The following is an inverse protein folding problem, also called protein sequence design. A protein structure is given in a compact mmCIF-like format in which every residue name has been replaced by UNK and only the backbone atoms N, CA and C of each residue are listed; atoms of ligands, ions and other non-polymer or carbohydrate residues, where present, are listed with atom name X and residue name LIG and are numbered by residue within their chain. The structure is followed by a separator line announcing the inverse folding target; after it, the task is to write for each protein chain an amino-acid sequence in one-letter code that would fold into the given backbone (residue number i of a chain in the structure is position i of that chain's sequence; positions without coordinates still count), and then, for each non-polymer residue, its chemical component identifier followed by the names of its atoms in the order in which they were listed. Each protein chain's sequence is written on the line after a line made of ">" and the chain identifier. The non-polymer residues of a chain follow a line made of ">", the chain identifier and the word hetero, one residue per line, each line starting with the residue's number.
data_IF_242946204722
#
_entry.id   IF_242946204722
#
_cell.length_a   1.000
_cell.length_b   1.000
_cell.length_c   1.000
_cell.angle_alpha   90.00
_cell.angle_beta   90.00
_cell.angle_gamma   90.00
#
_symmetry.space_group_name_H-M   'P 1'
#
loop_
_entity.id
_entity.type
_entity.pdbx_description
1 polymer ?
#
# COMPACT_ATOMS: atom_id res chain seq x y z
N UNK A 1 -15.69 -11.89 17.86
CA UNK A 1 -14.27 -11.72 16.56
C UNK A 1 -15.22 -11.06 15.83
N UNK A 2 -15.81 -11.27 14.78
CA UNK A 2 -16.06 -10.83 13.92
C UNK A 2 -17.19 -9.75 13.52
N UNK A 3 -17.91 -9.91 14.81
CA UNK A 3 -19.24 -8.62 14.94
C UNK A 3 -18.51 -7.22 15.49
N UNK A 4 -17.57 -7.51 16.25
CA UNK A 4 -16.79 -6.34 16.23
C UNK A 4 -15.84 -5.54 15.80
N UNK A 5 -15.39 -6.57 14.56
CA UNK A 5 -15.01 -6.32 13.50
C UNK A 5 -15.61 -5.37 12.68
N UNK A 6 -16.59 -5.96 12.36
CA UNK A 6 -17.91 -5.26 11.63
C UNK A 6 -18.24 -3.82 11.68
N UNK A 7 -18.70 -3.94 13.01
CA UNK A 7 -19.32 -2.65 14.00
C UNK A 7 -17.84 -1.77 13.50
N UNK A 8 -16.44 -1.75 13.99
CA UNK A 8 -15.54 -0.82 13.63
C UNK A 8 -15.32 -0.35 12.53
N UNK A 9 -15.72 -1.43 11.44
CA UNK A 9 -15.37 -1.24 9.92
C UNK A 9 -16.73 0.06 9.42
N UNK A 10 -17.74 -0.06 10.02
CA UNK A 10 -18.96 0.68 10.11
C UNK A 10 -19.18 2.20 10.47
N UNK A 11 -18.43 1.81 12.27
CA UNK A 11 -18.45 3.43 12.45
C UNK A 11 -17.09 3.84 12.25
N UNK A 12 -15.89 3.51 12.05
CA UNK A 12 -14.49 4.01 12.24
C UNK A 12 -14.24 4.61 10.58
N UNK A 13 -15.10 3.64 9.64
CA UNK A 13 -14.80 4.34 8.17
C UNK A 13 -15.82 4.43 7.38
N UNK A 14 -15.36 5.83 6.51
CA UNK A 14 -16.67 6.27 5.63
C UNK A 14 -17.35 5.25 4.59
N UNK A 15 -18.71 5.42 5.12
CA UNK A 15 -19.57 3.99 4.37
C UNK A 15 -19.26 3.79 2.91
N UNK A 16 -19.51 5.12 2.05
CA UNK A 16 -19.05 5.40 1.07
C UNK A 16 -17.62 4.84 0.66
N UNK A 17 -16.50 4.91 1.14
CA UNK A 17 -15.37 4.27 1.08
C UNK A 17 -15.66 2.85 1.02
N UNK A 18 -16.54 2.20 2.31
CA UNK A 18 -16.60 0.73 2.44
C UNK A 18 -17.28 -0.30 1.33
N UNK A 19 -18.37 1.18 0.93
CA UNK A 19 -19.24 0.26 -0.28
C UNK A 19 -18.78 0.31 -1.91
N UNK A 20 -17.47 1.53 -2.03
CA UNK A 20 -16.68 1.30 -3.25
C UNK A 20 -15.69 0.22 -3.03
N UNK A 21 -14.82 0.18 -2.13
CA UNK A 21 -14.16 -1.30 -1.72
C UNK A 21 -15.01 -2.26 -2.06
N UNK A 22 -15.46 -2.61 -1.58
CA UNK A 22 -16.67 -4.28 -1.57
C UNK A 22 -17.28 -4.17 -2.85
N UNK A 23 -17.25 -3.20 -3.77
CA UNK A 23 -17.48 -3.15 -5.07
C UNK A 23 -16.56 -3.28 -6.17
N UNK A 24 -15.65 -2.84 -5.94
CA UNK A 24 -14.59 -2.91 -6.69
C UNK A 24 -13.56 -4.03 -6.33
N UNK A 25 -13.41 -4.74 -5.23
CA UNK A 25 -12.73 -5.82 -4.45
C UNK A 25 -13.34 -7.14 -5.12
N UNK A 26 -14.75 -6.60 -4.26
CA UNK A 26 -15.37 -7.98 -4.17
C UNK A 26 -16.31 -8.37 -5.40
N UNK A 27 -16.60 -6.86 -5.99
CA UNK A 27 -17.50 -7.74 -7.46
C UNK A 27 -16.52 -7.71 -8.91
N UNK A 28 -16.23 -6.55 -8.90
CA UNK A 28 -15.36 -6.48 -9.78
C UNK A 28 -13.67 -7.19 -9.94
N UNK A 29 -13.42 -7.56 -8.84
CA UNK A 29 -12.33 -7.97 -8.53
C UNK A 29 -12.29 -9.29 -8.91
N UNK A 30 -13.62 -9.81 -8.65
CA UNK A 30 -13.87 -11.54 -8.95
C UNK A 30 -13.73 -11.50 -10.28
N UNK A 31 -14.62 -10.78 -10.89
CA UNK A 31 -14.94 -10.87 -12.32
C UNK A 31 -13.41 -10.67 -13.03
N UNK A 32 -12.76 -9.54 -12.48
CA UNK A 32 -11.67 -9.99 -13.51
C UNK A 32 -10.83 -10.98 -13.04
N UNK A 33 -10.76 -11.60 -12.02
CA UNK A 33 -9.87 -12.75 -11.26
C UNK A 33 -10.32 -13.87 -12.57
N UNK A 34 -12.30 -14.09 -12.49
CA UNK A 34 -12.53 -15.02 -13.45
C UNK A 34 -12.37 -14.67 -15.40
N UNK A 35 -12.19 -13.38 -15.62
CA UNK A 35 -11.36 -13.21 -16.73
C UNK A 35 -10.05 -13.82 -17.08
N UNK A 36 -9.26 -13.45 -15.82
CA UNK A 36 -8.43 -13.75 -16.11
C UNK A 36 -7.87 -15.16 -16.09
N UNK A 37 -8.91 -15.97 -15.30
CA UNK A 37 -8.46 -17.90 -15.46
C UNK A 37 -8.89 -18.29 -17.10
N UNK A 38 -9.93 -17.53 -17.44
CA UNK A 38 -10.49 -17.91 -18.79
C UNK A 38 -9.35 -17.69 -19.72
N UNK A 39 -8.73 -16.69 -19.80
CA UNK A 39 -7.42 -16.48 -20.70
C UNK A 39 -6.50 -17.07 -20.61
N UNK A 40 -6.25 -17.29 -19.34
CA UNK A 40 -5.05 -18.50 -18.68
C UNK A 40 -5.46 -19.56 -19.78
N UNK A 41 -6.37 -19.93 -19.62
CA UNK A 41 -6.82 -21.39 -20.64
C UNK A 41 -6.82 -21.34 -21.87
N UNK A 42 -7.18 -20.29 -22.69
CA UNK A 42 -6.27 -19.71 -24.09
C UNK A 42 -4.98 -19.50 -24.51
N UNK A 43 -4.06 -19.56 -23.19
CA UNK A 43 -2.79 -18.97 -23.50
C UNK A 43 -2.15 -17.00 -23.24
N UNK A 44 -3.23 -16.76 -22.93
CA UNK A 44 -3.86 -15.58 -22.81
C UNK A 44 -2.81 -14.89 -21.27
N UNK A 45 -1.61 -14.90 -21.03
CA UNK A 45 -1.81 -14.41 -19.57
C UNK A 45 -1.37 -12.85 -19.78
N UNK A 46 -2.33 -11.88 -18.89
CA UNK A 46 -3.10 -10.53 -18.23
C UNK A 46 -3.20 -10.76 -16.78
N UNK A 47 -2.65 -9.84 -16.22
CA UNK A 47 -3.01 -9.94 -14.56
C UNK A 47 -3.92 -9.43 -14.35
N UNK A 48 -4.86 -9.98 -13.48
CA UNK A 48 -6.22 -9.37 -12.73
C UNK A 48 -5.94 -8.71 -11.65
N UNK A 49 -4.48 -8.23 -11.37
CA UNK A 49 -4.17 -6.82 -10.70
C UNK A 49 -2.80 -6.30 -10.94
N UNK A 50 -2.66 -5.09 -11.10
CA UNK A 50 -1.23 -4.70 -11.13
C UNK A 50 -0.47 -3.58 -9.80
N UNK A 51 0.80 -3.77 -9.76
CA UNK A 51 1.54 -2.64 -9.44
C UNK A 51 2.31 -1.98 -10.24
N UNK A 52 1.80 -0.59 -9.89
CA UNK A 52 2.85 0.52 -10.66
C UNK A 52 3.59 1.13 -10.02
N UNK A 53 4.68 1.30 -10.04
CA UNK A 53 5.75 2.10 -10.00
C UNK A 53 6.00 3.65 -10.30
N UNK A 54 5.32 4.50 -9.78
CA UNK A 54 4.88 6.05 -10.33
C UNK A 54 5.94 6.81 -10.10
N UNK A 55 7.18 6.73 -9.52
CA UNK A 55 8.63 7.30 -9.49
C UNK A 55 9.63 6.43 -8.31
N UNK A 56 10.63 6.70 -8.82
CA UNK A 56 11.51 6.14 -8.03
C UNK A 56 12.02 6.67 -6.81
N UNK A 57 12.28 8.01 -6.43
CA UNK A 57 12.48 9.06 -5.54
C UNK A 57 11.41 8.46 -4.34
N UNK A 58 12.90 8.43 -3.11
CA UNK A 58 12.25 8.34 -1.67
C UNK A 58 12.75 9.10 -0.88
N UNK A 59 12.44 9.65 0.45
CA UNK A 59 12.81 10.06 1.00
C UNK A 59 13.56 9.73 2.31
N UNK A 60 13.56 8.02 2.13
CA UNK A 60 14.17 7.01 3.07
C UNK A 60 14.80 6.02 2.65
N UNK A 61 15.98 5.36 3.13
CA UNK A 61 16.82 4.51 2.77
C UNK A 61 16.90 2.87 3.25
N UNK A 62 16.01 2.78 2.97
CA UNK A 62 15.50 1.24 3.88
C UNK A 62 16.59 -0.10 3.63
N UNK A 63 16.80 -0.61 4.27
CA UNK A 63 18.14 -1.90 4.07
C UNK A 63 17.36 -2.88 3.03
N UNK A 64 17.77 -3.48 2.10
CA UNK A 64 17.18 -4.17 1.04
C UNK A 64 15.75 -3.09 0.19
N UNK A 65 16.03 -2.24 0.17
CA UNK A 65 15.10 -2.00 -0.62
C UNK A 65 15.30 -2.33 -2.29
N UNK A 66 14.22 -2.75 -3.08
CA UNK A 66 14.10 -2.85 -4.39
C UNK A 66 14.46 -1.73 -5.01
N UNK A 67 13.53 -1.05 -4.90
CA UNK A 67 13.87 0.62 -5.28
C UNK A 67 15.20 1.23 -5.80
N UNK A 68 15.70 1.09 -6.76
CA UNK A 68 17.10 2.28 -7.17
C UNK A 68 16.65 3.67 -6.57
N UNK A 69 16.67 4.14 -5.42
CA UNK A 69 16.49 5.76 -5.01
C UNK A 69 17.94 6.51 -5.42
N UNK A 70 19.09 5.72 -5.58
CA UNK A 70 20.20 6.78 -5.63
C UNK A 70 20.32 6.72 -7.46
N UNK A 71 19.51 6.19 -8.03
CA UNK A 71 19.53 6.57 -9.80
C UNK A 71 18.86 7.88 -9.97
N UNK A 72 19.35 8.37 -11.32
CA UNK A 72 18.31 9.64 -11.61
C UNK A 72 16.82 9.53 -11.00
N UNK A 73 16.57 10.99 -10.79
CA UNK A 73 15.25 10.87 -10.51
C UNK A 73 14.19 10.97 -11.65
N UNK A 74 13.06 9.84 -12.00
CA UNK A 74 12.16 9.30 -12.68
C UNK A 74 10.83 9.31 -12.13
N UNK A 75 9.90 9.90 -12.67
CA UNK A 75 8.24 10.18 -12.43
C UNK A 75 7.60 9.84 -14.06
N UNK A 76 6.84 8.87 -13.46
CA UNK A 76 5.92 8.90 -14.79
C UNK A 76 5.00 9.88 -14.96
N UNK A 77 5.21 10.21 -16.29
CA UNK A 77 4.34 11.18 -16.94
C UNK A 77 3.02 10.63 -16.90
N UNK A 78 1.72 11.89 -16.34
CA UNK A 78 0.10 11.65 -16.55
C UNK A 78 -0.01 10.35 -18.06
N UNK A 79 0.41 11.11 -18.91
CA UNK A 79 -0.11 10.72 -20.25
C UNK A 79 -0.29 9.59 -20.72
N UNK A 80 0.99 8.37 -19.95
CA UNK A 80 1.58 7.37 -19.84
C UNK A 80 0.48 6.53 -18.63
N UNK A 81 0.46 7.02 -17.73
CA UNK A 81 -0.43 6.60 -16.89
C UNK A 81 -1.85 6.22 -16.67
N UNK A 82 -2.14 7.78 -17.61
CA UNK A 82 -3.48 7.06 -17.87
C UNK A 82 -4.02 6.08 -18.94
N UNK A 83 -2.58 6.43 -19.74
CA UNK A 83 -2.96 5.20 -21.10
C UNK A 83 -3.14 3.78 -20.82
N UNK A 84 -2.65 3.82 -19.51
CA UNK A 84 -2.24 2.13 -19.45
C UNK A 84 -3.08 1.67 -18.26
N UNK A 85 -3.59 2.89 -17.06
CA UNK A 85 -4.94 2.01 -16.64
C UNK A 85 -5.78 2.14 -17.19
N UNK A 86 -6.40 3.09 -18.48
CA UNK A 86 -7.25 3.01 -19.65
C UNK A 86 -7.08 1.36 -20.37
N UNK A 87 -5.68 0.97 -20.90
CA UNK A 87 -5.93 -0.05 -21.45
C UNK A 87 -6.15 -1.32 -20.41
N UNK A 88 -5.51 -1.65 -19.48
CA UNK A 88 -5.71 -2.25 -18.39
C UNK A 88 -7.38 -2.53 -18.35
N UNK A 89 -7.92 -1.42 -17.67
CA UNK A 89 -9.36 -1.45 -17.81
C UNK A 89 -10.24 -1.86 -18.62
N UNK A 90 -9.89 -1.71 -20.04
CA UNK A 90 -10.47 -2.50 -20.95
C UNK A 90 -10.29 -3.66 -21.37
N UNK A 91 -8.87 -4.34 -20.58
CA UNK A 91 -8.92 -5.86 -20.65
C UNK A 91 -9.41 -6.61 -19.22
N UNK A 92 -10.46 -5.26 -18.48
CA UNK A 92 -10.77 -6.11 -17.06
C UNK A 92 -10.77 -5.98 -15.69
N UNK A 93 -8.95 -5.45 -15.59
CA UNK A 93 -8.85 -4.84 -14.13
C UNK A 93 -8.78 -3.86 -13.85
N UNK A 94 -9.12 -3.50 -12.80
CA UNK A 94 -9.76 -2.30 -11.89
C UNK A 94 -8.94 -2.03 -10.79
N UNK A 95 -8.30 -2.84 -10.23
CA UNK A 95 -7.53 -2.85 -8.90
C UNK A 95 -5.96 -2.50 -9.54
N UNK A 96 -5.73 -1.60 -8.66
CA UNK A 96 -3.92 -1.12 -8.97
C UNK A 96 -3.14 -1.10 -7.67
N UNK A 97 -1.90 -1.17 -7.54
CA UNK A 97 -1.12 -1.30 -6.01
C UNK A 97 -0.10 0.11 -6.67
N UNK A 98 -0.25 0.94 -6.14
CA UNK A 98 0.69 2.29 -6.22
C UNK A 98 1.86 1.97 -5.50
N UNK A 99 2.60 1.78 -5.92
CA UNK A 99 4.18 1.99 -5.43
C UNK A 99 5.10 2.96 -6.38
N UNK A 100 6.79 2.70 -5.68
CA UNK A 100 7.67 3.34 -6.18
C UNK A 100 8.77 3.73 -4.91
N UNK A 101 9.58 4.61 -5.30
CA UNK A 101 9.93 4.79 -3.51
C UNK A 101 9.25 5.34 -2.73
N UNK A 102 9.05 6.92 -2.41
CA UNK A 102 7.60 7.31 -2.00
C UNK A 102 6.57 7.89 -3.22
N UNK A 103 5.42 7.19 -2.88
CA UNK A 103 4.28 7.40 -3.93
C UNK A 103 3.51 9.21 -3.70
N UNK A 104 3.76 9.26 -2.43
CA UNK A 104 3.61 10.84 -2.47
C UNK A 104 4.08 11.61 -2.62
N UNK A 105 5.88 11.29 -3.01
CA UNK A 105 6.31 12.86 -3.80
C UNK A 105 6.55 13.11 -5.33
N UNK A 106 5.44 11.71 -5.65
CA UNK A 106 4.72 12.72 -6.98
C UNK A 106 4.50 13.21 -7.01
N UNK A 107 4.63 14.43 -7.59
CA UNK A 107 4.06 15.86 -7.64
C UNK A 107 2.61 16.00 -8.22
N UNK A 108 2.06 14.76 -9.36
CA UNK A 108 0.47 14.63 -9.62
C UNK A 108 -0.04 13.61 -8.97
N UNK A 109 0.48 12.91 -8.11
CA UNK A 109 -0.07 12.03 -7.63
C UNK A 109 -1.63 11.93 -7.57
N UNK A 110 -2.45 12.86 -7.14
CA UNK A 110 -3.69 12.98 -6.89
C UNK A 110 -4.36 13.09 -8.22
N UNK A 111 -4.03 13.76 -9.04
CA UNK A 111 -3.86 14.11 -10.44
C UNK A 111 -4.15 12.76 -11.89
N UNK A 112 -3.21 12.03 -11.11
CA UNK A 112 -3.53 10.92 -12.16
C UNK A 112 -4.77 9.98 -11.31
N UNK A 113 -4.49 9.26 -10.28
CA UNK A 113 -5.83 8.85 -10.06
C UNK A 113 -7.13 9.61 -9.86
N UNK A 114 -7.46 10.83 -10.14
CA UNK A 114 -8.82 11.43 -9.75
C UNK A 114 -9.94 10.84 -11.27
N UNK A 115 -9.42 11.09 -12.32
CA UNK A 115 -9.54 10.87 -13.99
C UNK A 115 -10.53 9.35 -13.61
N UNK A 116 -9.54 8.64 -13.01
CA UNK A 116 -9.85 6.79 -12.59
C UNK A 116 -10.98 6.32 -12.09
N UNK A 117 -11.59 7.28 -11.50
CA UNK A 117 -13.08 6.91 -10.63
C UNK A 117 -13.36 5.33 -10.45
N UNK A 118 -13.36 4.94 -11.85
CA UNK A 118 -14.21 3.45 -12.06
C UNK A 118 -13.47 2.34 -11.42
N UNK A 119 -11.86 2.85 -11.34
CA UNK A 119 -10.92 2.07 -10.60
C UNK A 119 -11.00 2.26 -8.91
N UNK A 120 -9.83 1.20 -8.55
CA UNK A 120 -9.71 1.19 -6.87
C UNK A 120 -8.04 1.23 -6.83
N UNK A 121 -7.76 2.33 -6.17
CA UNK A 121 -6.13 2.75 -5.98
C UNK A 121 -5.88 1.88 -4.67
N UNK A 122 -4.94 1.07 -4.54
CA UNK A 122 -4.24 1.24 -3.48
C UNK A 122 -2.50 1.55 -3.09
N UNK A 123 -2.51 2.65 -2.59
CA UNK A 123 -1.02 3.65 -2.13
C UNK A 123 0.05 2.74 -1.09
N UNK A 124 0.66 2.48 -1.57
CA UNK A 124 1.89 1.85 -0.49
C UNK A 124 2.98 2.63 -0.19
N UNK A 125 2.97 2.98 1.12
CA UNK A 125 3.60 4.43 1.32
C UNK A 125 4.19 4.40 2.71
N UNK A 126 5.47 4.85 3.09
CA UNK A 126 5.94 5.12 4.24
C UNK A 126 5.47 5.73 5.47
N UNK A 127 4.31 6.48 4.79
CA UNK A 127 3.19 7.45 5.56
C UNK A 127 3.70 9.15 5.73
N UNK A 128 5.14 9.55 5.58
CA UNK A 128 5.57 10.11 6.25
C UNK A 128 5.22 11.69 5.57
N UNK A 129 4.58 11.88 4.79
CA UNK A 129 3.65 12.58 3.41
C UNK A 129 2.23 12.82 3.55
N UNK A 130 1.31 12.11 4.33
CA UNK A 130 0.23 12.05 4.78
C UNK A 130 0.07 13.10 6.02
N UNK A 131 -0.22 14.16 5.34
CA UNK A 131 -1.18 14.76 5.78
C UNK A 131 -2.46 15.61 5.94
N UNK A 132 -3.32 15.88 7.00
CA UNK A 132 -4.57 15.47 7.22
C UNK A 132 -5.22 16.20 5.81
N UNK A 133 -4.46 17.24 5.38
CA UNK A 133 -5.18 17.48 3.95
C UNK A 133 -5.12 16.41 2.86
N UNK A 134 -4.28 15.88 2.65
CA UNK A 134 -3.73 14.62 1.99
C UNK A 134 -4.61 13.58 2.29
N UNK A 135 -4.97 13.07 3.28
CA UNK A 135 -5.88 12.17 3.91
C UNK A 135 -7.19 12.70 3.57
N UNK A 136 -7.90 14.17 3.76
CA UNK A 136 -8.78 14.23 3.13
C UNK A 136 -9.60 14.30 1.61
N UNK A 137 -8.25 14.66 0.87
CA UNK A 137 -8.23 14.18 -0.56
C UNK A 137 -8.30 12.57 -0.90
N UNK A 138 -7.44 11.92 -0.11
CA UNK A 138 -7.80 10.17 -0.30
C UNK A 138 -9.73 9.97 -0.26
N UNK A 139 -10.15 10.82 0.95
CA UNK A 139 -11.32 10.60 1.39
C UNK A 139 -12.15 11.13 0.05
N UNK A 140 -12.19 12.15 -0.49
CA UNK A 140 -13.16 13.41 -1.38
C UNK A 140 -12.97 12.09 -2.83
N UNK A 141 -11.45 11.53 -2.76
CA UNK A 141 -11.60 10.49 -4.08
C UNK A 141 -12.82 9.53 -4.19
N UNK A 142 -12.52 8.73 -2.92
CA UNK A 142 -13.21 7.39 -2.39
C UNK A 142 -12.84 6.76 -3.18
N UNK A 143 -12.12 6.49 -3.92
CA UNK A 143 -11.27 5.02 -4.49
C UNK A 143 -9.94 4.22 -4.25
N UNK A 144 -9.38 4.94 -3.57
CA UNK A 144 -7.88 5.22 -2.94
C UNK A 144 -8.06 4.81 -1.38
N UNK A 145 -7.03 3.77 -1.15
CA UNK A 145 -6.87 3.03 0.17
C UNK A 145 -5.27 3.22 0.43
N UNK A 146 -4.65 3.73 1.43
CA UNK A 146 -3.78 4.13 2.14
C UNK A 146 -3.11 2.13 2.74
N UNK A 147 -2.18 1.73 2.12
CA UNK A 147 -1.48 0.69 2.70
C UNK A 147 0.13 1.16 3.17
N UNK A 148 0.16 2.10 4.78
CA UNK A 148 1.33 2.37 5.20
C UNK A 148 2.85 1.05 5.68
N UNK A 149 3.41 1.42 5.71
CA UNK A 149 4.51 0.67 5.85
C UNK A 149 4.79 1.15 7.18
N UNK A 150 4.82 -0.69 7.77
CA UNK A 150 5.51 -0.52 9.45
C UNK A 150 6.49 -1.86 9.26
N UNK A 151 7.54 -1.89 10.25
CA UNK A 151 8.35 -2.76 10.53
C UNK A 151 8.63 -3.60 11.72
N UNK A 152 7.95 -2.63 12.89
CA UNK A 152 8.08 -3.16 14.23
C UNK A 152 7.95 -2.04 14.92
N UNK A 153 8.44 -2.53 16.43
CA UNK A 153 8.81 -1.38 17.14
C UNK A 153 9.81 -0.10 16.63
N UNK A 154 9.94 0.81 17.43
CA UNK A 154 10.85 1.98 16.80
C UNK A 154 12.33 1.89 16.77
N UNK A 155 12.81 1.24 17.31
CA UNK A 155 14.61 0.62 16.93
C UNK A 155 14.29 0.05 15.66
N UNK A 156 13.96 -1.36 16.07
CA UNK A 156 13.71 -2.18 14.62
C UNK A 156 13.17 -1.20 13.33
N UNK A 157 12.06 -0.31 13.61
CA UNK A 157 11.34 0.31 12.44
C UNK A 157 12.46 1.32 11.83
N UNK A 158 13.63 1.99 12.81
CA UNK A 158 14.01 3.46 12.63
C UNK A 158 15.49 2.52 11.47
N UNK A 159 15.82 1.41 12.41
CA UNK A 159 17.14 0.55 12.21
C UNK A 159 17.07 0.06 10.22
N UNK A 160 15.69 -0.50 10.32
CA UNK A 160 15.52 -1.11 9.08
C UNK A 160 15.34 0.17 7.84
N UNK A 161 14.52 1.36 8.10
CA UNK A 161 14.58 2.39 7.15
C UNK A 161 15.31 3.62 7.50
N UNK A 162 16.62 2.95 7.97
CA UNK A 162 18.00 3.76 7.72
C UNK A 162 18.00 5.01 8.49
N UNK A 163 16.78 5.44 9.17
CA UNK A 163 16.48 6.99 10.14
C UNK A 163 16.51 6.77 10.95
N UNK A 164 16.50 7.68 12.37
CA UNK A 164 16.19 7.55 13.60
C UNK A 164 14.40 8.35 13.39
N UNK A 165 13.09 7.98 14.27
CA UNK A 165 11.67 8.83 14.27
C UNK A 165 10.97 8.29 13.17
N UNK A 166 11.18 7.46 12.54
CA UNK A 166 10.94 7.23 10.85
C UNK A 166 9.07 6.37 11.60
N UNK A 167 9.07 5.51 12.56
CA UNK A 167 8.21 5.07 13.29
C UNK A 167 7.18 5.95 14.06
N UNK A 168 7.38 7.30 14.54
CA UNK A 168 6.68 8.34 14.99
C UNK A 168 6.31 8.65 13.73
N UNK A 169 6.86 9.24 12.84
CA UNK A 169 6.21 10.15 12.07
C UNK A 169 5.30 9.41 11.03
N UNK A 170 6.16 7.61 10.80
CA UNK A 170 5.05 7.07 9.80
C UNK A 170 3.62 6.42 10.61
N UNK A 171 3.38 6.42 12.10
CA UNK A 171 2.17 6.56 12.94
C UNK A 171 1.47 7.65 12.98
N UNK A 172 2.22 9.11 12.89
CA UNK A 172 1.42 10.01 12.62
C UNK A 172 0.35 10.10 11.42
N UNK A 173 1.07 9.62 10.38
CA UNK A 173 0.76 8.93 8.95
C UNK A 173 -0.58 8.11 8.85
N UNK A 174 -0.34 7.34 9.68
CA UNK A 174 -1.82 6.38 10.47
C UNK A 174 -2.83 6.86 10.91
N UNK A 175 -2.17 7.85 11.89
CA UNK A 175 -3.56 8.49 12.68
C UNK A 175 -4.25 9.54 11.87
N UNK A 176 -3.38 10.01 10.60
CA UNK A 176 -4.26 11.18 10.00
C UNK A 176 -5.19 10.35 9.19
N UNK A 177 -4.81 9.34 8.54
CA UNK A 177 -6.17 8.60 7.97
C UNK A 177 -6.90 8.11 8.51
N UNK A 178 -7.18 7.79 9.60
CA UNK A 178 -7.86 7.04 10.74
C UNK A 178 -8.73 8.08 11.06
N UNK A 179 -8.33 9.36 11.51
CA UNK A 179 -8.82 11.02 11.73
C UNK A 179 -9.85 11.08 10.62
N UNK A 180 -9.28 10.94 9.00
CA UNK A 180 -10.07 11.41 7.90
C UNK A 180 -11.27 10.14 7.41
N UNK A 181 -11.24 9.04 8.45
CA UNK A 181 -12.17 7.76 8.27
C UNK A 181 -11.87 6.90 7.23
N UNK A 182 -10.82 6.96 6.48
CA UNK A 182 -10.04 5.86 5.49
C UNK A 182 -9.82 4.13 6.01
N UNK A 183 -10.06 3.96 4.94
CA UNK A 183 -10.04 2.10 5.50
C UNK A 183 -8.50 2.02 5.26
N UNK A 184 -7.67 2.24 6.49
CA UNK A 184 -6.70 2.45 6.63
C UNK A 184 -5.99 1.24 7.20
N UNK A 185 -5.20 0.22 5.98
CA UNK A 185 -4.24 -0.67 6.47
C UNK A 185 -2.63 -0.51 6.75
N UNK A 186 -1.83 -1.48 7.15
CA UNK A 186 -0.51 -1.44 7.22
C UNK A 186 0.18 -2.90 6.54
N UNK A 187 1.21 -2.20 6.29
CA UNK A 187 2.34 -3.81 5.77
C UNK A 187 3.52 -3.48 6.03
N UNK A 188 4.01 -5.24 6.10
CA UNK A 188 5.18 -4.98 6.46
C UNK A 188 5.81 -6.08 6.28
N UNK A 189 7.10 -6.06 5.73
CA UNK A 189 8.38 -6.51 4.97
C UNK A 189 8.84 -7.94 6.37
N UNK A 190 8.43 -8.38 6.37
CA UNK A 190 8.63 -9.26 7.23
C UNK A 190 10.24 -10.58 6.72
N UNK A 191 11.18 -9.44 7.60
CA UNK A 191 12.54 -10.56 7.77
C UNK A 191 13.37 -10.89 9.15
N UNK A 192 14.22 -11.37 9.06
CA UNK A 192 15.17 -11.41 10.35
C UNK A 192 15.07 -10.71 11.51
N UNK A 193 15.34 -9.56 10.59
CA UNK A 193 15.73 -8.46 11.96
C UNK A 193 14.24 -8.06 12.61
N UNK A 194 12.87 -8.51 12.46
CA UNK A 194 12.03 -7.97 12.80
C UNK A 194 10.82 -9.24 12.96
N UNK A 195 11.00 -9.97 12.69
CA UNK A 195 10.23 -11.23 12.61
C UNK A 195 9.64 -11.23 14.44
N UNK A 196 11.05 -11.11 15.26
CA UNK A 196 10.67 -10.58 17.01
C UNK A 196 9.37 -9.95 16.82
N UNK A 197 9.67 -8.69 16.50
CA UNK A 197 9.13 -7.48 17.19
C UNK A 197 7.10 -8.11 16.40
N UNK A 198 7.21 -8.37 15.30
CA UNK A 198 6.20 -8.83 14.50
C UNK A 198 5.26 -10.49 15.49
N UNK A 199 5.67 -10.92 16.13
CA UNK A 199 5.04 -11.97 17.08
C UNK A 199 4.49 -11.42 18.82
N UNK A 200 5.07 -10.71 18.45
CA UNK A 200 4.53 -10.01 19.68
C UNK A 200 2.82 -9.18 19.68
N UNK A 201 2.21 -9.94 20.92
CA UNK A 201 0.89 -9.27 20.98
C UNK A 201 0.55 -7.97 20.98
N UNK A 202 1.77 -7.59 21.71
CA UNK A 202 1.09 -6.44 22.37
C UNK A 202 1.75 -5.29 20.75
N UNK A 203 2.20 -5.50 19.66
CA UNK A 203 2.44 -5.11 18.66
C UNK A 203 1.02 -4.85 17.87
N UNK A 204 0.41 -5.66 18.13
CA UNK A 204 -0.61 -6.58 17.03
C UNK A 204 -1.90 -5.47 17.60
N UNK A 205 -2.24 -5.43 19.06
CA UNK A 205 -2.90 -4.83 19.86
C UNK A 205 -3.03 -3.45 19.84
N UNK A 206 -1.84 -2.88 19.74
CA UNK A 206 -1.58 -1.46 19.25
C UNK A 206 -2.05 -0.85 18.22
N UNK A 207 -1.88 -1.66 17.50
CA UNK A 207 -2.17 -1.47 16.15
C UNK A 207 -3.73 -1.71 16.15
N UNK A 208 -4.60 -2.82 16.57
CA UNK A 208 -5.84 -2.64 16.82
C UNK A 208 -6.30 -1.45 17.85
N UNK A 209 -5.85 -1.32 18.60
CA UNK A 209 -6.54 -0.42 19.48
C UNK A 209 -6.48 0.96 18.56
N UNK A 210 -5.40 1.47 17.88
CA UNK A 210 -4.97 2.39 16.86
C UNK A 210 -6.31 2.92 16.03
N UNK A 211 -6.61 1.79 15.79
CA UNK A 211 -8.17 1.62 14.41
C UNK A 211 -7.57 0.89 13.33
N UNK A 212 -6.32 0.81 12.78
CA UNK A 212 -5.86 -0.26 12.06
C UNK A 212 -6.76 -1.52 11.33
N UNK A 213 -6.92 -1.09 10.40
CA UNK A 213 -8.45 -2.48 9.87
C UNK A 213 -7.93 -3.47 9.74
N UNK A 214 -6.64 -3.61 9.16
CA UNK A 214 -6.04 -5.00 8.14
C UNK A 214 -4.85 -4.78 8.17
N UNK A 215 -3.78 -5.87 8.24
CA UNK A 215 -2.23 -5.93 8.42
C UNK A 215 -1.99 -6.88 7.18
N UNK A 216 -1.01 -6.65 6.05
CA UNK A 216 -0.69 -7.17 5.00
C UNK A 216 1.02 -7.80 5.62
N UNK A 217 1.11 -9.40 5.37
CA UNK A 217 2.45 -9.32 5.57
C UNK A 217 3.03 -10.20 4.06
N UNK A 218 4.57 -9.35 3.98
CA UNK A 218 5.12 -9.86 2.71
C UNK A 218 6.43 -10.66 3.22
N UNK A 219 6.84 -11.57 2.86
CA UNK A 219 8.26 -11.95 3.14
C UNK A 219 9.27 -11.58 2.56
N UNK A 220 9.99 -11.19 3.07
CA UNK A 220 11.51 -10.12 2.11
C UNK A 220 12.17 -11.07 1.30
N UNK A 221 11.91 -10.43 0.12
CA UNK A 221 12.94 -11.52 -1.15
C UNK A 221 14.06 -10.37 -1.45
N UNK A 222 15.19 -10.81 -1.49
CA UNK A 222 16.35 -10.01 -1.23
C UNK A 222 16.32 -9.83 -3.66
N UNK A 223 16.02 -8.44 -3.63
CA UNK A 223 15.44 -7.98 -4.90
C UNK A 223 16.17 -6.48 -5.50
N UNK A 224 16.62 -5.98 -6.35
CA UNK A 224 16.66 -4.78 -6.74
C UNK A 224 18.37 -4.42 -6.15
N UNK A 225 18.98 -3.31 -6.39
CA UNK A 225 20.45 -2.60 -6.28
C UNK A 225 21.38 -3.07 -4.76
N UNK A 226 20.52 -2.51 -3.73
CA UNK A 226 20.59 -2.85 -2.76
C UNK A 226 20.30 -4.42 -1.47
N UNK A 227 19.93 -5.42 -2.75
CA UNK A 227 19.60 -6.87 -2.27
C UNK A 227 20.42 -6.80 -1.01
N UNK A 228 19.65 -7.28 0.27
CA UNK A 228 20.63 -7.98 1.53
C UNK A 228 20.03 -9.22 1.76
N UNK A 229 20.84 -10.22 1.90
CA UNK A 229 20.64 -11.67 2.32
C UNK A 229 20.45 -12.04 3.59
N UNK A 230 21.19 -10.80 4.36
CA UNK A 230 21.01 -11.14 5.86
C UNK A 230 19.68 -11.00 6.61
N UNK A 231 18.96 -10.20 5.69
CA UNK A 231 17.42 -10.02 6.26
C UNK A 231 16.42 -11.21 5.80
N UNK A 232 16.89 -12.22 4.86
CA UNK A 232 16.32 -13.26 4.45
C UNK A 232 15.83 -14.30 6.14
N UNK A 233 14.76 -14.82 5.80
CA UNK A 233 14.42 -15.65 7.13
C UNK A 233 14.81 -17.07 6.47
N UNK A 234 15.71 -17.39 7.38
CA UNK A 234 16.42 -18.89 7.73
C UNK A 234 15.24 -19.97 8.24
N UNK A 235 15.49 -20.93 7.44
CA UNK A 235 14.24 -22.22 8.04
C UNK A 235 15.55 -22.52 9.29
N UNK A 236 14.51 -22.60 10.21
CA UNK A 236 14.86 -23.20 11.74
C UNK A 236 14.13 -24.43 11.60
#
# INVERSE_FOLDING_TARGET
>A
MYLRMLKRMLLETDNRLLWKLAWNMGVKGTLSVERFKRRLKRGEVFPPFFYVSIINSCNLRCQGCWVDVAAKMEAMAPETFHRMVREARDMGNVFFGIVGGEPFMHPELFDLLEPHRGCYFQIFTNGHFITPEKARRMRELGNVTPLISVEGTEIVSDERRGRSGVLSKTMQGVENCLKAKLFTGVCTSVCQTNIGDLLREEWIDRLIDMGVMYTWFHVYRPMGPDACFDLCLTPE
#
